data_IF_131735460258
#
_entry.id   IF_131735460258
#
_cell.length_a   1.000
_cell.length_b   1.000
_cell.length_c   1.000
_cell.angle_alpha   90.00
_cell.angle_beta   90.00
_cell.angle_gamma   90.00
#
_symmetry.space_group_name_H-M   'P 1'
#
loop_
_entity.id
_entity.type
_entity.pdbx_description
1 polymer ?
#
# COMPACT_ATOMS: atom_id res chain seq x y z
N UNK A 1 -18.42 15.10 21.31
CA UNK A 1 -19.20 15.44 22.32
C UNK A 1 -18.06 15.14 23.78
N UNK A 2 -18.14 15.71 24.68
CA UNK A 2 -18.07 15.63 26.13
C UNK A 2 -18.60 14.37 26.68
N UNK A 3 -17.64 13.43 26.76
CA UNK A 3 -18.82 11.55 27.15
C UNK A 3 -18.75 12.33 29.05
N UNK A 4 -18.23 12.80 29.36
CA UNK A 4 -18.30 13.03 31.02
C UNK A 4 -17.59 11.94 31.60
N UNK A 5 -17.51 11.64 33.33
CA UNK A 5 -17.13 10.63 33.38
C UNK A 5 -17.91 9.59 33.27
N UNK A 6 -17.44 8.07 33.70
CA UNK A 6 -18.19 7.06 33.03
C UNK A 6 -17.52 5.79 33.60
N UNK A 7 -18.19 5.26 35.21
CA UNK A 7 -17.91 4.17 36.07
C UNK A 7 -18.24 2.82 35.18
N UNK A 8 -17.05 2.38 35.41
CA UNK A 8 -17.88 0.55 35.02
C UNK A 8 -18.40 0.28 36.30
N UNK A 9 -19.53 -0.69 35.70
CA UNK A 9 -20.32 -1.73 36.53
C UNK A 9 -19.90 -2.68 37.42
N UNK A 10 -19.00 -3.31 36.24
CA UNK A 10 -18.10 -4.20 37.26
C UNK A 10 -16.91 -4.19 36.19
N UNK A 11 -16.36 -5.57 36.68
CA UNK A 11 -14.69 -5.63 36.12
C UNK A 11 -14.56 -5.82 34.72
N UNK A 12 -13.75 -4.88 34.13
CA UNK A 12 -14.10 -5.61 32.64
C UNK A 12 -12.53 -5.75 31.80
N UNK A 13 -12.23 -6.41 31.05
CA UNK A 13 -10.59 -6.84 31.08
C UNK A 13 -10.12 -5.82 30.24
N UNK A 14 -8.61 -5.63 30.28
CA UNK A 14 -8.11 -4.69 29.36
C UNK A 14 -8.32 -5.30 27.37
N UNK A 15 -8.71 -3.55 26.60
CA UNK A 15 -8.99 -4.46 25.48
C UNK A 15 -10.47 -4.36 24.95
N UNK A 16 -11.42 -4.92 25.61
CA UNK A 16 -13.10 -5.24 25.87
C UNK A 16 -13.60 -3.70 25.93
N UNK A 17 -14.68 -3.51 25.32
CA UNK A 17 -15.66 -2.12 25.01
C UNK A 17 -16.49 -2.14 26.59
N UNK A 18 -16.63 -0.80 26.85
CA UNK A 18 -17.72 -0.01 27.59
C UNK A 18 -18.12 0.92 27.19
N UNK A 19 -19.64 0.87 27.67
CA UNK A 19 -20.84 1.84 26.77
C UNK A 19 -20.59 3.28 28.04
N UNK A 20 -20.46 4.15 26.74
CA UNK A 20 -20.58 5.21 27.42
C UNK A 20 -21.58 6.01 27.60
N UNK A 21 -22.90 5.40 27.36
CA UNK A 21 -23.90 6.26 27.38
C UNK A 21 -24.75 4.60 27.29
N UNK A 22 -25.94 5.00 27.91
CA UNK A 22 -27.29 4.08 27.89
C UNK A 22 -27.12 3.70 26.16
N UNK A 23 -27.83 2.06 25.74
CA UNK A 23 -28.01 1.87 24.65
C UNK A 23 -29.40 1.24 24.58
N UNK A 24 -30.10 1.83 24.53
CA UNK A 24 -31.59 0.51 23.90
C UNK A 24 -31.90 -0.54 23.67
N UNK A 25 -32.06 -1.86 23.44
CA UNK A 25 -32.37 -2.86 23.29
C UNK A 25 -32.70 -2.50 21.69
N UNK A 26 -32.41 -3.04 20.34
CA UNK A 26 -32.17 -2.40 19.86
C UNK A 26 -31.78 -1.08 18.86
N UNK A 27 -30.80 -0.87 19.48
CA UNK A 27 -29.95 0.58 19.04
C UNK A 27 -28.68 -0.01 18.43
N UNK A 28 -28.63 0.84 17.22
CA UNK A 28 -26.71 0.68 16.48
C UNK A 28 -25.75 0.89 17.83
N UNK A 29 -24.56 0.19 18.38
CA UNK A 29 -23.78 0.52 18.98
C UNK A 29 -22.65 1.20 17.79
N UNK A 30 -22.00 2.12 18.01
CA UNK A 30 -21.10 3.23 16.82
C UNK A 30 -19.77 2.76 17.62
N UNK A 31 -18.69 2.10 16.85
CA UNK A 31 -17.19 2.39 17.18
C UNK A 31 -16.32 2.71 16.35
N UNK A 32 -15.72 3.77 16.68
CA UNK A 32 -14.97 4.53 15.43
C UNK A 32 -16.01 5.57 14.69
N UNK A 33 -17.29 6.18 14.87
CA UNK A 33 -18.35 6.40 13.66
C UNK A 33 -18.71 5.67 12.92
N UNK A 34 -18.80 4.10 13.13
CA UNK A 34 -19.16 2.74 12.02
C UNK A 34 -20.27 2.22 13.43
N UNK A 35 -21.44 0.93 12.79
CA UNK A 35 -21.90 0.52 13.20
C UNK A 35 -21.05 -0.45 13.15
N UNK A 36 -21.31 -1.46 14.54
CA UNK A 36 -20.71 -2.26 14.76
C UNK A 36 -21.31 -3.61 15.38
N UNK A 37 -22.71 -3.05 15.08
CA UNK A 37 -23.80 -3.93 15.80
C UNK A 37 -24.88 -3.46 16.45
N UNK A 38 -25.82 -4.50 16.51
CA UNK A 38 -27.29 -4.02 17.29
C UNK A 38 -26.85 -4.08 18.76
N UNK A 39 -27.77 -3.65 20.16
CA UNK A 39 -27.79 -4.22 20.97
C UNK A 39 -28.20 -5.04 21.38
N UNK A 40 -28.49 -6.33 21.95
CA UNK A 40 -29.43 -7.66 22.06
C UNK A 40 -30.59 -7.34 23.14
N UNK A 41 -29.83 -6.60 23.73
CA UNK A 41 -30.84 -5.99 25.23
C UNK A 41 -30.30 -4.85 25.68
N UNK A 42 -30.87 -3.74 26.88
CA UNK A 42 -30.63 -2.89 26.86
C UNK A 42 -29.02 -2.69 27.46
N UNK A 43 -28.10 -2.29 27.43
CA UNK A 43 -26.56 -1.89 27.71
C UNK A 43 -27.09 -0.45 29.00
N UNK A 44 -27.00 -0.69 30.06
CA UNK A 44 -26.23 0.72 30.71
C UNK A 44 -24.93 1.72 30.28
N UNK A 45 -24.68 2.97 30.30
CA UNK A 45 -23.59 3.58 31.00
C UNK A 45 -22.84 2.59 31.80
N UNK A 46 -21.33 2.84 31.72
CA UNK A 46 -20.56 1.86 32.06
C UNK A 46 -20.31 0.43 31.98
N UNK A 47 -21.30 -0.03 31.26
CA UNK A 47 -21.83 -1.37 31.15
C UNK A 47 -20.45 -2.08 30.14
N UNK A 48 -20.01 -3.54 30.41
CA UNK A 48 -18.98 -4.18 29.43
C UNK A 48 -20.06 -4.44 28.39
N UNK A 49 -19.91 -4.23 27.10
CA UNK A 49 -20.05 -4.71 25.82
C UNK A 49 -19.32 -5.29 25.39
N UNK A 50 -20.10 -6.62 24.77
CA UNK A 50 -19.38 -8.05 24.31
C UNK A 50 -20.41 -9.04 23.34
N UNK A 51 -19.95 -10.23 23.00
CA UNK A 51 -20.68 -10.53 22.75
C UNK A 51 -22.20 -11.11 23.02
N UNK A 52 -22.44 -11.26 24.43
CA UNK A 52 -23.73 -11.35 24.90
C UNK A 52 -24.65 -10.32 24.78
N UNK A 53 -24.31 -8.97 24.41
CA UNK A 53 -25.10 -8.00 24.13
C UNK A 53 -25.04 -7.00 23.13
N UNK A 54 -24.10 -7.66 22.24
CA UNK A 54 -24.09 -7.16 20.94
C UNK A 54 -24.37 -8.24 19.77
N UNK A 55 -25.26 -8.32 19.49
CA UNK A 55 -25.68 -8.54 17.99
C UNK A 55 -24.94 -8.16 16.54
N UNK A 56 -24.76 -9.52 16.02
CA UNK A 56 -24.79 -8.85 14.49
C UNK A 56 -25.05 -8.74 13.94
N UNK A 57 -25.98 -8.21 12.99
CA UNK A 57 -27.21 -7.58 12.00
C UNK A 57 -26.80 -8.12 10.92
N UNK A 58 -27.94 -9.02 10.50
CA UNK A 58 -28.41 -9.39 9.00
C UNK A 58 -28.41 -7.85 8.24
N UNK A 59 -27.42 -7.57 7.59
CA UNK A 59 -27.32 -6.32 6.82
C UNK A 59 -27.49 -6.28 5.44
N UNK A 60 -28.51 -5.72 5.15
CA UNK A 60 -28.78 -5.35 3.12
C UNK A 60 -28.78 -3.92 3.27
N UNK A 61 -27.46 -3.12 3.79
CA UNK A 61 -27.05 -2.06 4.13
C UNK A 61 -26.21 -1.63 2.36
N UNK A 62 -26.38 -0.39 1.59
CA UNK A 62 -25.59 -0.33 1.17
C UNK A 62 -24.21 0.31 1.27
N UNK A 63 -22.92 -0.58 0.43
CA UNK A 63 -21.90 -0.22 1.12
C UNK A 63 -21.20 0.84 0.55
N UNK A 64 -21.37 2.14 1.19
CA UNK A 64 -20.65 3.35 0.33
C UNK A 64 -19.30 3.41 1.46
N UNK A 65 -18.44 4.24 0.49
CA UNK A 65 -17.33 4.77 1.07
C UNK A 65 -17.05 5.97 1.27
N UNK A 66 -16.37 6.55 2.98
CA UNK A 66 -16.31 7.68 3.12
C UNK A 66 -17.30 8.96 3.35
N UNK A 67 -18.81 8.17 3.42
CA UNK A 67 -19.44 9.15 3.57
C UNK A 67 -19.70 10.13 4.04
N UNK A 68 -19.30 10.58 5.42
CA UNK A 68 -18.94 11.32 6.55
C UNK A 68 -17.21 11.66 6.08
N UNK A 69 -16.64 11.03 5.59
CA UNK A 69 -15.45 11.43 4.83
C UNK A 69 -15.25 12.69 4.12
N UNK A 70 -15.24 13.91 4.55
CA UNK A 70 -14.49 15.71 4.56
C UNK A 70 -13.02 15.66 3.32
N UNK A 71 -12.83 16.68 2.87
CA UNK A 71 -11.42 16.60 2.74
C UNK A 71 -10.29 16.73 3.98
N UNK A 72 -9.38 16.34 3.80
CA UNK A 72 -8.76 16.44 4.87
C UNK A 72 -7.78 17.65 4.87
N UNK A 73 -8.16 18.48 6.06
CA UNK A 73 -7.91 19.50 6.24
C UNK A 73 -6.15 19.56 6.58
N UNK A 74 -5.62 19.92 5.34
CA UNK A 74 -3.78 20.75 5.19
C UNK A 74 -3.87 21.40 6.58
N UNK A 75 -3.11 21.59 7.09
CA UNK A 75 -1.70 22.60 7.65
C UNK A 75 -1.38 23.55 7.09
N UNK A 76 -1.63 24.84 7.18
CA UNK A 76 -1.17 26.02 6.53
C UNK A 76 0.25 25.79 6.30
N UNK A 77 0.42 26.32 4.86
CA UNK A 77 1.27 25.87 4.00
C UNK A 77 2.59 25.87 4.74
N UNK A 78 3.16 27.35 6.01
CA UNK A 78 4.31 27.15 6.93
C UNK A 78 4.25 26.28 7.93
N UNK A 79 3.36 25.86 7.97
CA UNK A 79 3.23 24.85 9.15
C UNK A 79 3.62 23.32 8.44
N UNK A 80 3.02 23.17 7.23
CA UNK A 80 4.18 21.84 6.36
C UNK A 80 5.56 21.52 6.70
N UNK A 81 5.93 20.27 7.11
CA UNK A 81 6.88 19.94 6.82
C UNK A 81 7.55 19.47 5.99
N UNK A 82 8.73 19.63 5.03
CA UNK A 82 9.54 19.56 4.18
C UNK A 82 10.54 18.53 4.80
N UNK A 83 11.23 17.40 3.38
CA UNK A 83 11.98 16.79 3.56
C UNK A 83 13.28 17.09 2.16
N UNK A 84 14.60 16.96 2.53
CA UNK A 84 15.24 16.77 1.31
C UNK A 84 15.28 15.38 0.57
N UNK A 85 14.65 15.47 -0.53
CA UNK A 85 14.07 14.29 -1.61
C UNK A 85 15.02 14.49 -2.90
N UNK A 86 14.75 13.42 -3.93
CA UNK A 86 14.93 13.65 -4.84
C UNK A 86 14.41 13.58 -6.14
N UNK A 87 14.10 14.78 -6.49
CA UNK A 87 12.99 15.30 -7.15
C UNK A 87 13.27 14.51 -8.95
N UNK A 88 12.23 13.74 -9.12
CA UNK A 88 11.76 13.26 -10.87
C UNK A 88 11.53 13.94 -11.77
N UNK A 89 11.94 14.16 -12.84
CA UNK A 89 10.98 14.67 -14.14
C UNK A 89 9.77 14.64 -14.19
N UNK A 90 8.96 13.36 -13.41
CA UNK A 90 7.98 13.22 -13.01
C UNK A 90 7.21 14.00 -12.15
N UNK A 91 7.87 14.60 -11.90
CA UNK A 91 6.86 15.52 -10.99
C UNK A 91 6.83 14.86 -8.79
N UNK A 92 7.08 13.45 -9.25
CA UNK A 92 7.44 12.74 -8.02
C UNK A 92 8.75 12.92 -6.96
N UNK A 93 8.69 12.88 -5.74
CA UNK A 93 10.09 12.78 -4.87
C UNK A 93 10.21 11.81 -4.51
N UNK A 94 11.57 10.70 -4.96
CA UNK A 94 12.31 9.78 -4.28
C UNK A 94 12.91 10.07 -2.74
N UNK A 95 12.78 8.96 -1.86
CA UNK A 95 13.53 9.25 -0.55
C UNK A 95 14.86 8.57 -0.62
N UNK A 96 14.90 7.88 -1.76
CA UNK A 96 16.49 7.07 -1.98
C UNK A 96 16.93 7.10 -3.42
N UNK A 97 18.11 6.92 -3.56
CA UNK A 97 18.63 6.96 -5.29
C UNK A 97 18.99 5.72 -5.69
N UNK A 98 18.17 4.81 -6.08
CA UNK A 98 18.86 3.11 -6.38
C UNK A 98 18.83 3.45 -7.91
N UNK A 99 19.40 1.90 -8.77
CA UNK A 99 19.19 1.90 -10.01
C UNK A 99 18.14 0.51 -9.56
N UNK A 100 17.12 0.53 -10.63
CA UNK A 100 16.39 -1.05 -10.40
C UNK A 100 16.63 -1.50 -11.69
N UNK A 101 16.99 -3.11 -11.72
CA UNK A 101 17.13 -3.75 -12.60
C UNK A 101 15.28 -5.12 -12.77
N UNK A 102 14.86 -4.46 -13.57
CA UNK A 102 13.36 -4.91 -13.82
C UNK A 102 13.53 -6.66 -15.00
N UNK A 103 13.60 -7.64 -14.89
CA UNK A 103 13.34 -8.37 -15.82
C UNK A 103 11.80 -8.88 -16.46
N UNK A 104 11.84 -9.03 -17.83
CA UNK A 104 11.38 -9.06 -18.01
C UNK A 104 10.51 -10.52 -18.31
N UNK A 105 11.35 -11.44 -18.01
CA UNK A 105 11.33 -13.04 -17.38
C UNK A 105 12.07 -13.61 -16.70
N UNK A 106 11.41 -14.45 -16.33
CA UNK A 106 12.32 -15.18 -15.35
C UNK A 106 14.07 -15.62 -15.42
N UNK A 107 13.95 -16.25 -16.90
CA UNK A 107 15.43 -16.59 -17.38
C UNK A 107 16.30 -16.03 -17.14
N UNK A 108 16.34 -14.28 -17.13
CA UNK A 108 16.87 -13.29 -16.56
C UNK A 108 17.39 -12.76 -15.42
N UNK A 109 16.53 -13.39 -14.29
CA UNK A 109 16.56 -13.70 -13.01
C UNK A 109 18.24 -13.34 -12.81
N UNK A 110 18.83 -14.96 -12.90
CA UNK A 110 20.42 -14.82 -12.30
C UNK A 110 20.92 -13.66 -13.17
N UNK A 111 20.99 -13.36 -13.83
CA UNK A 111 21.42 -11.88 -14.37
C UNK A 111 21.35 -10.82 -13.71
N UNK A 112 20.09 -10.49 -13.72
CA UNK A 112 19.78 -9.70 -12.67
C UNK A 112 20.68 -9.62 -11.41
N UNK A 113 20.65 -10.33 -10.47
CA UNK A 113 21.09 -10.94 -9.54
C UNK A 113 22.34 -10.52 -9.69
N UNK A 114 23.22 -11.31 -10.41
CA UNK A 114 24.47 -11.13 -10.45
C UNK A 114 24.54 -9.65 -10.59
N UNK A 115 24.24 -9.19 -11.85
CA UNK A 115 24.59 -7.80 -11.92
C UNK A 115 24.49 -6.64 -10.39
N UNK A 116 22.98 -7.30 -9.23
CA UNK A 116 22.75 -6.48 -8.25
C UNK A 116 23.84 -6.58 -7.42
N UNK A 117 24.35 -7.76 -6.98
CA UNK A 117 25.28 -8.72 -6.38
C UNK A 117 26.94 -8.31 -6.23
N UNK A 118 26.83 -7.60 -7.80
CA UNK A 118 27.94 -7.50 -7.78
C UNK A 118 28.74 -5.95 -7.16
N UNK A 119 27.67 -4.78 -7.95
CA UNK A 119 27.14 -3.52 -7.05
C UNK A 119 27.36 -3.68 -5.33
N UNK A 120 27.43 -4.25 -4.45
CA UNK A 120 26.52 -4.64 -3.61
C UNK A 120 28.29 -4.83 -2.94
N UNK A 121 29.36 -5.73 -3.52
CA UNK A 121 30.47 -6.09 -3.12
C UNK A 121 31.66 -5.56 -3.42
N UNK A 122 31.18 -4.47 -4.47
CA UNK A 122 32.52 -3.78 -4.90
C UNK A 122 32.57 -2.45 -4.86
N UNK A 123 30.83 -1.74 -4.40
CA UNK A 123 30.42 -0.56 -4.59
C UNK A 123 30.14 0.09 -5.36
N UNK A 124 30.60 1.23 -5.45
CA UNK A 124 29.86 2.40 -6.82
C UNK A 124 31.18 3.31 -6.88
N UNK A 125 32.24 3.02 -6.58
CA UNK A 125 33.75 3.72 -6.83
C UNK A 125 33.23 5.39 -6.94
N UNK A 126 33.13 6.32 -7.80
CA UNK A 126 32.93 7.25 -7.24
C UNK A 126 31.50 8.53 -7.29
N UNK A 127 30.41 7.39 -7.64
CA UNK A 127 29.03 7.56 -7.00
C UNK A 127 28.32 7.48 -5.85
N UNK A 128 29.31 8.34 -4.95
CA UNK A 128 28.50 8.29 -3.34
C UNK A 128 27.10 8.35 -3.18
N UNK A 129 26.57 9.34 -4.41
CA UNK A 129 24.89 9.40 -4.44
C UNK A 129 24.14 8.54 -4.47
N UNK A 130 24.64 6.81 -4.82
CA UNK A 130 24.02 5.94 -5.43
C UNK A 130 23.43 4.95 -4.32
N UNK A 131 22.33 4.53 -3.67
CA UNK A 131 22.13 4.34 -2.47
C UNK A 131 22.11 2.85 -2.81
N UNK A 132 22.06 1.96 -4.36
CA UNK A 132 22.11 0.69 -4.36
C UNK A 132 21.96 0.22 -5.88
N UNK A 133 21.88 -1.34 -6.05
CA UNK A 133 21.02 -1.49 -7.39
C UNK A 133 20.18 -2.40 -7.14
N UNK A 134 18.91 -2.64 -7.36
CA UNK A 134 18.16 -3.50 -7.00
C UNK A 134 17.50 -4.46 -7.90
N UNK A 135 18.22 -6.01 -7.96
CA UNK A 135 17.40 -6.55 -8.81
C UNK A 135 15.67 -6.50 -8.47
N UNK A 136 14.79 -6.68 -9.70
CA UNK A 136 13.27 -7.10 -9.26
C UNK A 136 12.83 -7.83 -10.13
N UNK A 137 13.12 -9.24 -9.86
CA UNK A 137 12.71 -10.38 -10.80
C UNK A 137 11.43 -11.08 -10.10
N UNK A 138 10.72 -11.39 -11.70
CA UNK A 138 9.58 -12.69 -11.27
C UNK A 138 9.68 -13.82 -11.14
N UNK A 139 8.75 -14.82 -11.11
CA UNK A 139 8.79 -16.03 -10.97
C UNK A 139 8.34 -17.06 -12.13
N UNK A 140 7.20 -15.74 -12.94
CA UNK A 140 6.73 -16.50 -14.36
C UNK A 140 7.41 -16.44 -15.16
N UNK A 141 6.82 -17.63 -16.01
CA UNK A 141 7.37 -18.13 -17.15
C UNK A 141 7.38 -17.52 -18.29
N UNK A 142 8.17 -17.97 -19.63
CA UNK A 142 8.23 -16.67 -20.59
C UNK A 142 6.90 -16.68 -21.47
N UNK A 143 6.34 -17.85 -21.55
CA UNK A 143 4.97 -18.02 -22.74
C UNK A 143 3.58 -17.80 -21.47
N UNK A 144 3.32 -16.49 -20.85
CA UNK A 144 2.15 -16.08 -20.36
C UNK A 144 1.12 -16.01 -21.35
N UNK A 145 -0.27 -16.31 -21.35
CA UNK A 145 -1.28 -15.84 -21.98
C UNK A 145 -1.55 -14.66 -21.99
N UNK A 146 -1.35 -13.46 -22.70
CA UNK A 146 -1.06 -12.07 -22.85
C UNK A 146 -2.48 -11.79 -22.67
N UNK A 147 -3.94 -12.63 -22.60
CA UNK A 147 -5.39 -12.20 -22.70
C UNK A 147 -5.83 -12.38 -21.04
N UNK A 148 -4.48 -12.76 -20.51
CA UNK A 148 -5.34 -12.65 -19.10
C UNK A 148 -4.66 -11.85 -17.82
N UNK A 149 -5.85 -11.59 -16.77
CA UNK A 149 -5.60 -11.40 -15.62
C UNK A 149 -4.24 -11.20 -14.99
N UNK A 150 -3.97 -12.02 -14.80
CA UNK A 150 -2.11 -12.45 -14.75
C UNK A 150 -1.53 -11.75 -15.29
N UNK A 151 -1.27 -12.06 -16.43
CA UNK A 151 -0.51 -11.16 -17.42
C UNK A 151 -0.92 -9.47 -17.07
N UNK A 152 -1.90 -8.80 -17.25
CA UNK A 152 -2.39 -7.40 -16.94
C UNK A 152 -1.88 -7.28 -15.39
N UNK A 153 -1.68 -8.14 -14.30
CA UNK A 153 -1.47 -7.49 -13.22
C UNK A 153 0.74 -7.54 -13.00
N UNK A 154 0.58 -8.78 -13.82
CA UNK A 154 2.66 -8.59 -14.21
C UNK A 154 3.14 -7.29 -14.70
N UNK A 155 2.47 -6.90 -15.64
CA UNK A 155 2.66 -6.20 -16.61
C UNK A 155 2.48 -4.55 -15.35
N UNK A 156 1.36 -4.42 -15.50
CA UNK A 156 1.42 -3.53 -13.93
C UNK A 156 2.10 -2.90 -13.05
N UNK A 157 2.58 -4.25 -12.62
CA UNK A 157 3.50 -4.21 -11.14
C UNK A 157 5.06 -3.93 -11.84
N UNK A 158 5.02 -4.86 -12.78
CA UNK A 158 6.42 -3.78 -13.42
C UNK A 158 6.49 -2.56 -13.77
N UNK A 159 5.34 -1.84 -14.39
CA UNK A 159 5.48 -0.68 -14.34
C UNK A 159 5.46 0.13 -12.88
N UNK A 160 4.64 -0.03 -12.04
CA UNK A 160 4.83 0.73 -10.78
C UNK A 160 6.48 0.63 -10.35
N UNK A 161 7.13 -0.62 -10.73
CA UNK A 161 8.25 -0.46 -9.91
C UNK A 161 9.27 0.41 -10.67
N UNK A 162 8.70 0.64 -12.12
CA UNK A 162 9.47 1.03 -13.28
C UNK A 162 9.48 2.57 -13.15
N UNK A 163 8.03 3.27 -12.04
CA UNK A 163 8.15 4.52 -12.19
C UNK A 163 8.40 4.70 -10.36
N UNK A 164 8.61 3.99 -10.00
CA UNK A 164 8.99 4.41 -8.31
C UNK A 164 10.23 5.37 -8.29
N UNK A 165 9.92 6.39 -7.79
CA UNK A 165 10.80 7.35 -7.85
C UNK A 165 11.93 7.62 -7.04
N UNK A 166 11.92 6.06 -6.08
CA UNK A 166 13.52 5.62 -5.52
C UNK A 166 14.95 5.52 -6.73
N UNK A 167 14.06 4.79 -7.86
CA UNK A 167 15.00 4.67 -8.69
C UNK A 167 15.20 5.97 -9.72
N UNK A 168 16.46 5.88 -9.71
CA UNK A 168 16.76 6.89 -10.50
C UNK A 168 16.45 6.63 -11.84
N UNK A 169 17.07 5.38 -12.51
CA UNK A 169 17.19 4.91 -13.35
C UNK A 169 16.70 3.32 -13.81
N UNK A 170 15.92 3.06 -14.44
CA UNK A 170 15.44 1.48 -14.51
C UNK A 170 16.48 0.77 -15.78
N UNK A 171 17.20 -0.34 -15.59
CA UNK A 171 17.78 -1.25 -16.78
C UNK A 171 16.77 -2.63 -16.60
N UNK A 172 16.34 -2.51 -17.92
CA UNK A 172 15.18 -3.80 -18.25
C UNK A 172 16.26 -4.79 -18.69
N UNK A 173 16.31 -5.93 -17.98
CA UNK A 173 16.90 -7.41 -18.91
C UNK A 173 15.63 -8.60 -19.37
N UNK A 174 15.77 -8.83 -20.92
CA UNK A 174 15.13 -9.95 -21.56
C UNK A 174 15.93 -10.99 -22.18
N UNK A 175 16.23 -11.81 -22.78
CA UNK A 175 16.24 -12.73 -23.16
C UNK A 175 15.76 -13.09 -24.76
N UNK A 176 14.75 -11.86 -25.01
CA UNK A 176 14.14 -12.31 -26.20
C UNK A 176 12.82 -13.57 -26.42
N UNK A 177 13.16 -14.54 -26.10
CA UNK A 177 12.07 -15.75 -26.35
C UNK A 177 10.51 -15.26 -25.62
N UNK A 178 10.78 -14.13 -24.25
CA UNK A 178 9.23 -14.10 -24.12
C UNK A 178 8.74 -13.42 -24.55
N UNK A 179 6.84 -13.85 -24.11
CA UNK A 179 6.02 -13.12 -24.44
C UNK A 179 5.64 -11.62 -24.15
N UNK A 180 6.15 -11.05 -22.71
CA UNK A 180 6.64 -10.21 -22.28
C UNK A 180 7.56 -8.85 -22.74
N UNK A 181 7.60 -8.84 -23.93
CA UNK A 181 8.49 -8.53 -24.80
C UNK A 181 9.06 -6.67 -24.09
N UNK A 182 9.95 -6.45 -23.82
CA UNK A 182 10.63 -4.86 -23.23
C UNK A 182 10.09 -3.64 -24.03
N UNK A 183 10.13 -3.96 -25.60
CA UNK A 183 9.52 -2.82 -26.41
C UNK A 183 8.37 -2.64 -26.42
N UNK A 184 7.52 -3.88 -26.43
CA UNK A 184 5.87 -3.95 -25.99
C UNK A 184 5.46 -3.09 -24.46
N UNK A 185 6.63 -3.58 -23.45
CA UNK A 185 6.10 -2.86 -21.92
C UNK A 185 6.63 -1.18 -22.31
N UNK A 186 8.02 -0.64 -22.38
CA UNK A 186 8.11 1.07 -23.14
C UNK A 186 7.32 1.47 -23.75
N UNK A 187 6.75 0.99 -24.57
CA UNK A 187 5.36 1.54 -25.55
C UNK A 187 4.49 1.53 -24.69
N UNK A 188 4.09 0.66 -23.89
CA UNK A 188 2.34 0.64 -23.36
C UNK A 188 2.45 1.39 -22.22
N UNK A 189 3.62 1.90 -21.35
CA UNK A 189 3.42 1.98 -20.68
C UNK A 189 4.61 3.75 -20.47
N UNK A 190 5.14 4.39 -21.61
CA UNK A 190 5.09 5.40 -22.23
C UNK A 190 6.68 5.76 -21.48
N UNK A 191 7.08 4.83 -21.10
CA UNK A 191 8.70 4.73 -20.53
C UNK A 191 9.10 5.67 -22.14
N UNK A 192 10.82 6.44 -21.10
CA UNK A 192 11.47 6.58 -21.99
C UNK A 192 12.78 5.76 -22.27
N UNK A 193 13.08 5.40 -23.57
CA UNK A 193 14.84 4.95 -23.28
C UNK A 193 16.15 5.79 -23.21
N UNK A 194 16.42 5.32 -21.87
CA UNK A 194 17.99 6.30 -21.43
C UNK A 194 18.82 6.43 -22.84
N UNK A 195 20.08 7.40 -22.42
CA UNK A 195 21.45 7.46 -23.22
C UNK A 195 21.99 6.06 -23.28
N UNK A 196 22.44 5.39 -24.46
CA UNK A 196 23.08 4.29 -24.09
C UNK A 196 24.63 4.77 -23.45
#
# INVERSE_FOLDING_TARGET
ENVGEVVTLSDVPSGHKIAVRPIAEGDMVLKYGQVIGRASREIAAGEHVHLQNLAMLDSAVSHEFAVEGGPTPLLPEGERRTFKGYLRPSGLVGTRNYVGIITSVNCSATVAKAVADYFKTNGFGNYANVDGVVALTHGTGCAIPTNTEGYTYLRRTLNGYARNPNFAAILMIGLGCETNQISHLVKAFELEEGPL
#
